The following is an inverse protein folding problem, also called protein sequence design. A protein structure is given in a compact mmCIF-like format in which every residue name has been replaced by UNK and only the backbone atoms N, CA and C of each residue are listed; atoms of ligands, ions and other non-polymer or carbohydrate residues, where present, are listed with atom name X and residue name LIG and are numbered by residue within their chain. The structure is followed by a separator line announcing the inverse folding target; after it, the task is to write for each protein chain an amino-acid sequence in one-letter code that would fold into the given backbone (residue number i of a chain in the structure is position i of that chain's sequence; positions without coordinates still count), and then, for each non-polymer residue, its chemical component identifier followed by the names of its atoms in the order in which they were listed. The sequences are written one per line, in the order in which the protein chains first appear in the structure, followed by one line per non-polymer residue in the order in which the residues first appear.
data_IF_920944487903
#
_entry.id   IF_920944487903
#
_cell.length_a   1.000
_cell.length_b   1.000
_cell.length_c   1.000
_cell.angle_alpha   90.00
_cell.angle_beta   90.00
_cell.angle_gamma   90.00
#
_symmetry.space_group_name_H-M   'P 1'
#
loop_
_entity.id
_entity.type
_entity.pdbx_description
1 polymer ?
#
# COMPACT_ATOMS: atom_id res chain seq x y z
N UNK A 1 7.44 19.17 -1.75
CA UNK A 1 6.33 18.77 -1.50
C UNK A 1 5.20 19.93 -2.01
N UNK A 2 4.29 18.92 -2.90
CA UNK A 2 3.31 19.40 -3.75
C UNK A 2 2.09 18.99 -3.66
N UNK A 3 1.02 20.18 -3.17
CA UNK A 3 -0.63 20.06 -2.59
C UNK A 3 -1.01 19.35 -3.59
N UNK A 4 -1.01 17.88 -3.99
CA UNK A 4 -1.30 17.00 -5.16
C UNK A 4 -2.75 16.47 -4.56
N UNK A 5 -3.85 16.46 -4.91
CA UNK A 5 -5.34 16.01 -4.94
C UNK A 5 -5.35 14.92 -5.33
N UNK A 6 -4.70 14.49 -6.77
CA UNK A 6 -4.88 13.43 -7.23
C UNK A 6 -3.31 12.61 -7.39
N UNK A 7 -3.35 11.85 -7.25
CA UNK A 7 -2.03 10.76 -7.71
C UNK A 7 -1.20 11.54 -9.29
N UNK A 8 -0.17 11.26 -9.56
CA UNK A 8 0.54 11.51 -10.94
C UNK A 8 -0.20 10.45 -11.46
N UNK A 9 -0.02 10.60 -13.05
CA UNK A 9 -0.42 9.99 -14.12
C UNK A 9 1.51 9.21 -14.09
N UNK A 10 1.30 8.04 -14.15
CA UNK A 10 2.82 7.05 -14.34
C UNK A 10 2.01 6.06 -14.74
N UNK A 11 1.41 6.18 -16.27
CA UNK A 11 1.43 4.81 -17.25
C UNK A 11 1.90 5.03 -18.63
N UNK A 12 2.39 4.35 -19.36
CA UNK A 12 2.61 4.48 -20.45
C UNK A 12 1.57 4.49 -21.51
N UNK A 13 1.91 5.91 -22.00
CA UNK A 13 0.91 6.46 -23.19
C UNK A 13 1.25 5.86 -24.56
N UNK A 14 2.07 5.14 -24.61
CA UNK A 14 2.00 4.28 -25.90
C UNK A 14 3.29 3.03 -25.40
N UNK A 15 2.60 2.21 -26.14
CA UNK A 15 2.98 0.34 -26.26
C UNK A 15 4.15 0.29 -27.35
N UNK A 16 5.18 0.19 -26.80
CA UNK A 16 6.28 -0.39 -28.43
C UNK A 16 6.22 -2.03 -28.03
N UNK A 17 5.64 -3.17 -28.98
CA UNK A 17 6.59 -4.31 -29.17
C UNK A 17 7.90 -4.89 -28.85
N UNK A 18 8.34 -3.64 -29.86
CA UNK A 18 10.12 -3.46 -30.51
C UNK A 18 10.79 -2.47 -29.19
N UNK A 19 11.01 -3.87 -27.54
CA UNK A 19 12.07 -2.89 -26.79
C UNK A 19 13.30 -2.16 -27.18
N UNK A 20 13.71 -1.15 -26.47
CA UNK A 20 15.02 -0.79 -27.39
C UNK A 20 16.27 -1.72 -27.71
N UNK A 21 16.03 -2.21 -27.17
CA UNK A 21 17.40 -3.23 -27.02
C UNK A 21 16.81 -5.04 -27.75
N UNK A 22 15.79 -5.24 -28.18
CA UNK A 22 15.65 -5.86 -29.64
C UNK A 22 16.87 -6.05 -30.40
N UNK A 23 18.02 -6.91 -30.67
CA UNK A 23 18.28 -7.28 -32.19
C UNK A 23 17.40 -7.26 -33.27
N UNK A 24 17.18 -6.84 -33.90
CA UNK A 24 16.06 -6.52 -34.90
C UNK A 24 16.94 -8.15 -36.14
N UNK A 25 15.63 -8.77 -36.60
CA UNK A 25 15.96 -10.20 -37.30
C UNK A 25 17.13 -10.18 -38.37
N UNK A 26 18.11 -10.66 -38.49
CA UNK A 26 19.16 -10.25 -39.18
C UNK A 26 18.44 -10.33 -41.25
N UNK A 27 17.82 -11.03 -41.50
CA UNK A 27 16.99 -10.72 -42.83
C UNK A 27 16.08 -9.88 -43.14
N UNK A 28 15.56 -8.97 -41.64
CA UNK A 28 14.56 -8.30 -42.37
C UNK A 28 14.65 -6.53 -40.79
N UNK A 29 15.73 -5.86 -41.37
CA UNK A 29 16.07 -5.06 -40.51
C UNK A 29 14.49 -4.25 -40.09
N UNK A 30 14.54 -4.01 -38.93
CA UNK A 30 12.74 -3.52 -38.12
C UNK A 30 11.98 -4.35 -37.74
N UNK A 31 12.54 -5.32 -38.30
CA UNK A 31 11.50 -6.64 -37.24
C UNK A 31 12.05 -7.05 -36.12
N UNK A 32 10.83 -7.28 -34.79
CA UNK A 32 10.87 -7.94 -34.16
C UNK A 32 11.63 -9.52 -34.11
N UNK A 33 12.63 -9.91 -34.36
CA UNK A 33 13.29 -11.24 -33.70
C UNK A 33 12.57 -12.00 -32.76
N UNK A 34 10.86 -12.33 -32.76
CA UNK A 34 10.74 -12.92 -31.66
C UNK A 34 11.37 -14.46 -31.06
N UNK A 35 11.99 -15.35 -32.20
CA UNK A 35 13.13 -16.21 -31.93
C UNK A 35 14.14 -16.27 -30.94
N UNK A 36 14.73 -15.16 -30.80
CA UNK A 36 16.16 -14.85 -30.00
C UNK A 36 15.06 -13.98 -28.74
N UNK A 37 14.23 -12.99 -29.13
CA UNK A 37 13.85 -12.66 -28.03
C UNK A 37 12.88 -12.94 -27.33
N UNK A 38 11.85 -13.97 -27.40
CA UNK A 38 11.27 -14.55 -27.24
C UNK A 38 9.28 -13.63 -27.50
N UNK A 39 8.42 -14.75 -27.10
CA UNK A 39 7.19 -14.20 -26.71
C UNK A 39 6.82 -13.55 -25.86
N UNK A 40 6.71 -12.10 -26.09
CA UNK A 40 6.06 -11.27 -24.59
C UNK A 40 6.99 -10.58 -23.93
N UNK A 41 6.66 -10.13 -22.60
CA UNK A 41 7.85 -9.40 -21.66
C UNK A 41 8.21 -10.73 -20.53
N UNK A 42 9.59 -10.49 -20.56
CA UNK A 42 10.22 -11.13 -20.25
C UNK A 42 10.20 -10.77 -18.66
N UNK A 43 10.22 -11.92 -17.47
CA UNK A 43 9.91 -11.84 -15.82
C UNK A 43 11.18 -11.31 -15.56
N UNK A 44 11.96 -10.96 -16.28
CA UNK A 44 13.41 -9.86 -16.20
C UNK A 44 13.16 -8.75 -16.28
N UNK A 45 12.33 -8.42 -17.30
CA UNK A 45 11.83 -7.02 -17.86
C UNK A 45 11.13 -6.22 -16.97
N UNK A 46 10.65 -6.89 -15.54
CA UNK A 46 9.73 -6.57 -14.51
C UNK A 46 10.03 -4.79 -13.78
N UNK A 47 11.16 -3.98 -14.60
CA UNK A 47 11.00 -2.63 -14.09
C UNK A 47 9.98 -1.81 -14.50
N UNK A 48 9.29 -2.36 -15.89
CA UNK A 48 8.33 -1.65 -16.03
C UNK A 48 6.94 -2.52 -15.70
N UNK A 49 6.12 -1.86 -14.75
CA UNK A 49 4.92 -2.85 -14.45
C UNK A 49 4.10 -2.36 -16.19
N UNK A 50 3.73 -3.81 -15.85
CA UNK A 50 3.00 -4.60 -17.02
C UNK A 50 1.42 -3.87 -17.54
N UNK A 51 0.78 -2.99 -16.18
CA UNK A 51 -0.55 -3.03 -16.30
C UNK A 51 -0.51 -1.46 -17.82
N UNK A 52 -1.28 -1.88 -18.41
CA UNK A 52 -1.26 -0.65 -19.61
C UNK A 52 -2.72 0.13 -18.63
N UNK A 53 -3.14 -0.29 -18.07
CA UNK A 53 -4.32 0.85 -17.19
C UNK A 53 -3.84 1.79 -16.11
N UNK A 54 -4.36 2.94 -16.89
CA UNK A 54 -4.00 4.11 -16.61
C UNK A 54 -4.69 4.54 -15.16
N UNK A 55 -5.73 3.71 -14.68
CA UNK A 55 -6.28 4.06 -13.19
C UNK A 55 -5.46 3.11 -12.01
N UNK A 56 -4.69 1.89 -12.65
CA UNK A 56 -4.09 1.61 -11.46
C UNK A 56 -2.63 2.10 -11.08
N UNK A 57 -2.11 2.90 -11.47
CA UNK A 57 -1.10 3.40 -11.18
C UNK A 57 -1.98 4.82 -9.73
N UNK A 58 -2.80 4.88 -10.38
CA UNK A 58 -3.82 5.83 -9.26
C UNK A 58 -4.36 5.24 -8.42
N UNK A 59 -4.98 4.26 -8.30
CA UNK A 59 -5.42 3.11 -7.06
C UNK A 59 -4.34 2.45 -6.21
N UNK A 60 -3.37 2.49 -6.64
CA UNK A 60 -1.82 2.05 -5.76
C UNK A 60 -1.42 3.31 -5.22
N UNK A 61 -1.30 4.36 -5.31
CA UNK A 61 -1.10 5.49 -4.80
C UNK A 61 -1.64 6.49 -4.19
N UNK A 62 -3.12 6.51 -4.41
CA UNK A 62 -4.38 7.59 -3.71
C UNK A 62 -3.75 7.49 -2.68
N UNK A 63 -3.81 6.22 -1.59
CA UNK A 63 -3.78 6.76 -0.04
C UNK A 63 -2.53 7.75 0.82
N UNK A 64 -1.23 7.14 -0.18
CA UNK A 64 -0.21 7.72 0.00
C UNK A 64 -0.25 9.59 -0.68
N UNK A 65 -0.70 9.77 -1.62
CA UNK A 65 -0.90 10.81 -2.08
C UNK A 65 -1.45 11.89 -0.93
N UNK A 66 -3.35 10.95 -0.44
CA UNK A 66 -3.93 11.66 -0.11
C UNK A 66 -3.35 12.33 2.05
N UNK A 67 -2.25 10.79 2.27
CA UNK A 67 -1.43 11.02 3.25
C UNK A 67 -0.49 11.99 2.90
N UNK A 68 0.44 12.43 2.24
CA UNK A 68 0.89 13.48 1.85
C UNK A 68 0.54 15.20 1.70
N UNK A 69 -0.59 14.76 0.89
CA UNK A 69 -1.46 15.84 1.40
C UNK A 69 -1.92 16.23 2.23
N UNK A 70 -2.20 15.41 3.33
CA UNK A 70 -2.67 16.16 4.66
C UNK A 70 -1.79 16.12 5.80
N UNK A 71 -0.21 15.73 5.53
CA UNK A 71 0.88 15.65 5.91
C UNK A 71 1.63 17.45 5.72
N UNK A 72 1.51 17.59 4.32
CA UNK A 72 1.95 19.09 4.10
C UNK A 72 1.18 20.29 4.55
N UNK A 73 -0.60 20.09 4.09
CA UNK A 73 -1.76 20.79 4.96
C UNK A 73 -0.98 21.24 6.30
N UNK A 74 -0.73 19.94 7.09
CA UNK A 74 -0.55 20.16 8.70
C UNK A 74 0.24 20.92 8.88
N UNK A 75 1.72 21.13 8.18
CA UNK A 75 2.99 21.51 8.09
C UNK A 75 2.97 23.00 7.84
N UNK A 76 2.07 23.08 6.86
CA UNK A 76 1.72 24.63 6.36
C UNK A 76 1.11 25.12 7.43
N UNK A 77 -0.24 24.99 8.00
CA UNK A 77 -1.46 25.50 8.67
C UNK A 77 -0.33 25.35 10.37
N UNK A 78 0.53 24.55 10.94
CA UNK A 78 1.05 24.25 12.01
C UNK A 78 2.52 24.02 12.11
N UNK A 79 3.24 24.55 11.14
CA UNK A 79 4.48 24.69 11.04
C UNK A 79 5.15 22.64 11.27
N UNK A 80 6.62 22.66 11.17
CA UNK A 80 6.89 20.99 11.09
C UNK A 80 6.91 20.27 12.32
N UNK A 81 6.53 20.89 13.15
CA UNK A 81 6.40 19.80 14.04
C UNK A 81 5.61 19.42 14.27
N UNK A 82 4.26 19.61 13.60
CA UNK A 82 2.84 18.87 13.43
C UNK A 82 3.52 17.66 12.88
N UNK A 83 4.01 17.06 11.49
CA UNK A 83 3.83 16.06 10.58
C UNK A 83 4.48 15.20 11.81
N UNK A 84 5.68 15.87 12.18
CA UNK A 84 6.87 14.64 13.39
C UNK A 84 5.54 14.23 14.22
N UNK A 85 5.16 14.97 14.99
CA UNK A 85 4.08 14.31 16.59
C UNK A 85 3.34 13.78 16.09
N UNK A 86 2.69 13.91 14.59
CA UNK A 86 1.72 12.62 14.03
C UNK A 86 2.64 11.32 13.34
N UNK A 87 3.73 11.19 12.86
CA UNK A 87 4.15 9.90 12.64
C UNK A 87 4.84 9.35 14.07
N UNK A 88 5.23 10.39 15.33
CA UNK A 88 5.45 9.62 16.13
C UNK A 88 4.33 8.91 16.85
N UNK A 89 3.45 9.45 17.17
CA UNK A 89 2.24 9.10 17.58
C UNK A 89 1.69 7.93 16.60
N UNK A 90 1.74 7.85 15.64
CA UNK A 90 1.57 7.00 14.90
C UNK A 90 2.77 5.52 14.81
N UNK A 91 3.66 5.95 14.96
CA UNK A 91 4.46 5.00 15.24
C UNK A 91 3.86 4.05 16.75
N UNK A 92 3.72 5.16 17.75
CA UNK A 92 3.53 4.60 19.26
C UNK A 92 2.41 3.67 19.13
N UNK A 93 1.27 4.25 18.27
CA UNK A 93 0.01 3.08 17.99
C UNK A 93 0.20 1.96 17.54
N UNK A 94 1.30 2.20 16.86
CA UNK A 94 1.57 0.46 16.30
C UNK A 94 2.56 -0.90 16.87
N UNK A 95 3.39 0.16 17.64
CA UNK A 95 4.53 -0.59 18.48
C UNK A 95 4.08 -1.15 19.71
N UNK A 96 3.26 -0.11 21.00
CA UNK A 96 3.05 -0.08 21.90
C UNK A 96 1.59 -0.44 22.44
N UNK A 97 0.58 -1.03 21.79
CA UNK A 97 -0.56 -1.53 21.91
C UNK A 97 -1.04 -3.01 22.65
N UNK A 98 -1.00 -3.33 23.84
CA UNK A 98 -1.50 -4.60 23.97
C UNK A 98 -2.70 -4.35 23.01
N UNK A 99 -3.34 -5.35 22.52
CA UNK A 99 -4.87 -5.73 21.70
C UNK A 99 -5.40 -7.24 22.45
N UNK A 100 -6.59 -7.00 22.91
CA UNK A 100 -7.38 -8.06 23.32
C UNK A 100 -7.64 -8.62 21.85
N UNK A 101 -7.31 -10.34 21.62
CA UNK A 101 -7.32 -10.69 20.66
C UNK A 101 -8.84 -10.99 19.80
N UNK A 102 -9.80 -10.91 20.44
CA UNK A 102 -11.11 -10.18 20.14
C UNK A 102 -11.50 -9.09 19.48
N UNK A 103 -10.31 -7.95 19.44
CA UNK A 103 -9.94 -6.98 18.75
C UNK A 103 -9.32 -6.83 17.64
N UNK A 104 -8.20 -7.78 17.61
CA UNK A 104 -7.69 -7.72 16.96
C UNK A 104 -7.66 -9.09 15.84
N UNK A 105 -8.70 -10.05 15.84
CA UNK A 105 -8.55 -10.75 15.19
C UNK A 105 -8.90 -10.37 13.93
N UNK A 106 -8.30 -11.43 12.61
CA UNK A 106 -7.85 -11.33 11.24
C UNK A 106 -7.38 -9.94 10.98
N UNK A 107 -6.03 -9.97 11.40
CA UNK A 107 -5.31 -8.92 11.52
C UNK A 107 -5.72 -7.21 11.39
N UNK A 108 -6.84 -6.69 11.78
CA UNK A 108 -6.83 -5.69 11.74
C UNK A 108 -6.19 -4.23 12.11
N UNK A 109 -6.21 -3.33 11.83
CA UNK A 109 -5.71 -2.16 12.18
C UNK A 109 -5.93 -1.58 13.66
N UNK A 110 -5.66 -0.85 14.28
CA UNK A 110 -6.15 -0.32 15.67
C UNK A 110 -6.94 0.65 15.13
N UNK A 111 -7.91 0.96 15.81
CA UNK A 111 -9.03 1.93 15.81
C UNK A 111 -8.18 3.43 15.95
N UNK A 112 -6.94 3.33 17.26
CA UNK A 112 -6.03 4.09 17.28
C UNK A 112 -5.16 4.82 16.07
N UNK A 113 -4.68 3.40 15.23
CA UNK A 113 -3.88 4.13 14.29
C UNK A 113 -4.84 4.18 12.80
N UNK A 114 -6.31 3.83 13.00
CA UNK A 114 -6.85 4.00 11.67
C UNK A 114 -7.11 5.72 12.13
N UNK A 115 -7.58 6.32 13.45
CA UNK A 115 -8.21 7.78 13.55
C UNK A 115 -6.58 8.67 13.13
N UNK A 116 -5.42 8.12 13.69
CA UNK A 116 -4.19 8.88 13.18
C UNK A 116 -4.09 8.82 11.53
N UNK A 117 -4.40 7.93 11.18
CA UNK A 117 -4.20 7.63 9.51
C UNK A 117 -5.40 8.51 9.01
N UNK A 118 -6.73 8.61 9.54
CA UNK A 118 -7.47 9.42 9.28
C UNK A 118 -8.66 8.09 8.56
N UNK A 119 -8.39 6.94 8.25
CA UNK A 119 -9.11 6.09 8.11
C UNK A 119 -10.27 5.38 8.50
N UNK A 120 -11.18 5.99 9.84
CA UNK A 120 -11.69 5.32 10.70
C UNK A 120 -13.18 6.05 10.01
N UNK A 121 -13.24 6.75 9.21
CA UNK A 121 -14.42 7.17 8.23
C UNK A 121 -14.64 6.11 7.01
N UNK A 122 -13.75 5.32 6.43
CA UNK A 122 -13.86 4.26 5.72
C UNK A 122 -14.28 2.66 6.00
N UNK A 123 -14.61 1.97 5.08
CA UNK A 123 -14.51 0.86 5.27
C UNK A 123 -14.64 -0.07 4.42
N UNK A 124 -13.66 -1.46 4.46
CA UNK A 124 -13.16 -1.87 3.00
C UNK A 124 -13.64 -3.35 3.13
N UNK A 125 -13.65 -4.03 2.59
CA UNK A 125 -14.34 -5.54 2.48
C UNK A 125 -13.40 -6.55 3.26
N UNK A 126 -11.88 -6.28 3.63
CA UNK A 126 -11.17 -6.71 4.59
C UNK A 126 -11.96 -7.12 6.12
N UNK A 127 -12.99 -5.65 6.18
CA UNK A 127 -13.27 -5.00 7.42
C UNK A 127 -14.72 -6.16 7.64
N UNK A 128 -15.28 -6.29 6.68
CA UNK A 128 -16.96 -6.96 6.62
C UNK A 128 -16.31 -8.40 7.04
N UNK A 129 -15.13 -8.56 6.19
CA UNK A 129 -15.16 -10.58 5.73
C UNK A 129 -13.74 -10.69 5.99
N UNK A 130 -13.82 -10.74 7.34
CA UNK A 130 -12.36 -11.24 8.01
C UNK A 130 -12.64 -12.62 8.06
N UNK A 131 -11.35 -13.11 7.90
CA UNK A 131 -10.91 -14.92 6.65
C UNK A 131 -11.12 -15.62 8.15
N UNK A 132 -12.10 -15.84 9.18
CA UNK A 132 -12.37 -15.95 10.76
C UNK A 132 -12.63 -17.06 11.06
N UNK A 133 -13.16 -18.22 10.12
CA UNK A 133 -14.37 -18.93 10.14
C UNK A 133 -13.77 -19.93 11.57
N UNK A 134 -12.45 -20.18 12.06
CA UNK A 134 -12.06 -20.99 12.83
C UNK A 134 -11.19 -20.75 13.87
N UNK A 135 -11.05 -19.73 14.21
CA UNK A 135 -10.58 -18.42 15.42
C UNK A 135 -11.75 -19.16 16.43
N UNK A 136 -11.28 -19.66 17.59
CA UNK A 136 -11.58 -20.12 19.17
C UNK A 136 -11.65 -18.26 19.61
N UNK A 137 -12.91 -18.20 20.06
CA UNK A 137 -13.52 -16.98 20.90
C UNK A 137 -12.59 -16.95 22.10
N UNK A 138 -11.60 -16.66 22.20
CA UNK A 138 -10.90 -16.21 23.89
C UNK A 138 -11.69 -14.99 24.24
N UNK A 139 -11.61 -15.21 25.28
CA UNK A 139 -12.37 -14.09 26.39
C UNK A 139 -11.38 -13.22 26.91
N UNK A 140 -11.16 -12.12 26.92
CA UNK A 140 -10.58 -11.04 26.92
C UNK A 140 -9.97 -11.01 28.68
N UNK A 141 -10.77 -11.78 29.90
CA UNK A 141 -10.28 -12.05 31.21
C UNK A 141 -9.51 -13.10 31.07
N UNK A 142 -9.71 -14.46 30.14
CA UNK A 142 -8.30 -15.22 29.71
C UNK A 142 -7.53 -14.85 29.78
N UNK A 143 -6.91 -14.02 29.09
CA UNK A 143 -5.92 -13.18 28.15
C UNK A 143 -5.10 -12.42 29.29
N UNK A 144 -6.03 -11.55 30.31
CA UNK A 144 -5.31 -10.97 30.65
C UNK A 144 -4.76 -11.39 32.12
N UNK A 145 -5.43 -12.79 32.23
CA UNK A 145 -5.04 -13.48 33.34
C UNK A 145 -3.47 -14.13 33.50
N UNK A 146 -3.65 -14.19 31.94
CA UNK A 146 -1.90 -15.33 31.31
C UNK A 146 -1.40 -14.14 31.38
N UNK A 147 -1.72 -13.10 31.22
CA UNK A 147 -0.54 -12.22 30.91
C UNK A 147 0.16 -11.39 32.32
N UNK A 148 -0.98 -11.16 33.34
CA UNK A 148 -0.12 -11.31 34.69
C UNK A 148 0.13 -11.84 35.35
N UNK A 149 0.09 -13.51 35.45
CA UNK A 149 0.83 -14.16 36.03
C UNK A 149 1.93 -14.80 35.20
N UNK A 150 2.02 -14.09 34.32
CA UNK A 150 3.65 -14.64 33.44
C UNK A 150 4.68 -13.36 33.96
N UNK A 151 4.33 -12.49 35.07
CA UNK A 151 5.14 -11.34 35.45
C UNK A 151 5.41 -12.03 36.64
#
# INVERSE_FOLDING_TARGET
MSLRIVPEDNHASSFSHIPSKSLSAPSAPGLHDTLRAGVGPSPHDADKAISAHPLEARLKSWEATREALRMETLRRTYGIAEPVRRGMELKIARENTWRPMCLSQGGKTSVHEEILAGRDETITWEDVFTNDDTSAFVSVQDEIERKLVKI
#
